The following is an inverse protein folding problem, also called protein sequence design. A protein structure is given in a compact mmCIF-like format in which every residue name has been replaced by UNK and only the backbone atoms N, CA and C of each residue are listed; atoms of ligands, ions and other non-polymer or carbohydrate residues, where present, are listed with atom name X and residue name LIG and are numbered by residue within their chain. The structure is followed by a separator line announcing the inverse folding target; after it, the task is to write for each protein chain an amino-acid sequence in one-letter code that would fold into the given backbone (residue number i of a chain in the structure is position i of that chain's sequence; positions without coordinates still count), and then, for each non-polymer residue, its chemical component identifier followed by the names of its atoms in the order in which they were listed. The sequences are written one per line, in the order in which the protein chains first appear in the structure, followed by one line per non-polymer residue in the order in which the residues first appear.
data_IF_657528969769
#
_entry.id   IF_657528969769
#
_cell.length_a   1.000
_cell.length_b   1.000
_cell.length_c   1.000
_cell.angle_alpha   90.00
_cell.angle_beta   90.00
_cell.angle_gamma   90.00
#
_symmetry.space_group_name_H-M   'P 1'
#
loop_
_entity.id
_entity.type
_entity.pdbx_description
1 polymer ?
#
# COMPACT_ATOMS: atom_id res chain seq x y z
N UNK A 1 -19.48 -2.45 -46.62
CA UNK A 1 -19.92 -2.62 -47.94
C UNK A 1 -19.94 -0.83 -48.17
N UNK A 2 -18.80 -0.64 -49.28
CA UNK A 2 -18.67 0.34 -49.75
C UNK A 2 -18.62 1.96 -49.39
N UNK A 3 -18.02 3.17 -49.62
CA UNK A 3 -17.11 3.30 -50.74
C UNK A 3 -15.97 4.47 -50.30
N UNK A 4 -14.95 4.54 -50.19
CA UNK A 4 -13.86 5.18 -51.42
C UNK A 4 -14.35 6.26 -51.95
N UNK A 5 -13.52 7.11 -52.04
CA UNK A 5 -12.88 8.40 -52.84
C UNK A 5 -11.49 8.91 -52.83
N UNK A 6 -10.79 8.26 -53.84
CA UNK A 6 -9.54 8.46 -53.79
C UNK A 6 -9.21 9.68 -54.78
N UNK A 7 -7.69 10.95 -54.39
CA UNK A 7 -7.56 11.48 -55.35
C UNK A 7 -5.98 11.68 -54.87
N UNK A 8 -5.42 11.34 -56.47
CA UNK A 8 -3.57 11.25 -56.12
C UNK A 8 -3.49 12.72 -56.84
N UNK A 9 -2.19 13.29 -56.38
CA UNK A 9 -1.32 13.81 -56.85
C UNK A 9 -1.51 15.20 -57.92
N UNK A 10 -0.52 16.32 -57.90
CA UNK A 10 0.89 16.66 -58.45
C UNK A 10 2.07 17.56 -58.14
N UNK A 11 2.88 16.66 -58.75
CA UNK A 11 4.44 16.81 -58.41
C UNK A 11 4.88 17.91 -59.52
N UNK A 12 5.52 18.95 -59.86
CA UNK A 12 6.06 20.38 -60.66
C UNK A 12 7.22 20.32 -60.01
N UNK A 13 8.39 20.34 -60.55
CA UNK A 13 10.05 20.80 -60.38
C UNK A 13 10.02 22.01 -61.12
N UNK A 14 11.09 22.79 -60.82
CA UNK A 14 11.41 23.86 -61.54
C UNK A 14 13.31 23.64 -61.38
N UNK A 15 14.02 23.75 -61.63
CA UNK A 15 15.19 24.06 -61.44
C UNK A 15 15.77 25.15 -61.96
N UNK A 16 16.94 25.81 -61.34
CA UNK A 16 18.23 26.04 -62.28
C UNK A 16 19.57 26.02 -61.25
N UNK A 17 20.42 25.97 -61.37
CA UNK A 17 22.07 26.25 -60.87
C UNK A 17 22.58 27.56 -61.48
N UNK A 18 23.57 27.95 -60.73
CA UNK A 18 25.09 28.46 -61.27
C UNK A 18 26.00 29.21 -60.08
N UNK A 19 26.78 28.59 -60.00
CA UNK A 19 28.34 28.96 -59.06
C UNK A 19 28.68 29.78 -58.50
N UNK A 20 29.77 29.86 -57.37
CA UNK A 20 30.67 30.35 -57.22
C UNK A 20 31.42 31.14 -56.13
N UNK A 21 32.23 30.53 -55.57
CA UNK A 21 33.79 31.42 -54.77
C UNK A 21 33.40 32.22 -53.95
N UNK A 22 33.96 31.43 -52.49
CA UNK A 22 35.33 32.40 -52.14
C UNK A 22 35.63 32.19 -50.38
N UNK A 23 37.13 31.49 -50.46
CA UNK A 23 37.46 31.15 -49.34
C UNK A 23 38.12 32.44 -48.83
N UNK A 24 38.47 32.31 -47.36
CA UNK A 24 39.27 33.53 -46.48
C UNK A 24 39.17 32.25 -45.08
N UNK A 25 41.17 32.06 -45.22
CA UNK A 25 41.47 31.17 -43.49
C UNK A 25 41.97 32.19 -42.79
N UNK A 26 41.77 30.99 -41.52
CA UNK A 26 42.92 31.46 -40.10
C UNK A 26 42.69 32.55 -39.04
N UNK A 27 42.79 32.44 -37.78
CA UNK A 27 44.12 31.68 -37.54
C UNK A 27 44.01 30.58 -36.58
N UNK A 28 44.86 30.03 -36.55
CA UNK A 28 45.62 28.64 -35.56
C UNK A 28 46.09 29.52 -34.03
N UNK A 29 45.57 28.91 -33.20
CA UNK A 29 46.10 29.11 -31.76
C UNK A 29 46.77 27.91 -31.33
N UNK A 30 47.89 28.10 -30.80
CA UNK A 30 48.93 26.95 -30.21
C UNK A 30 49.07 26.21 -29.01
N UNK A 31 49.23 25.07 -28.35
CA UNK A 31 49.35 24.67 -27.46
C UNK A 31 49.70 25.71 -25.96
N UNK A 32 48.85 25.58 -24.75
CA UNK A 32 49.56 25.70 -23.76
C UNK A 32 49.22 24.68 -22.39
N UNK A 33 49.70 23.68 -22.60
CA UNK A 33 50.03 22.64 -21.41
C UNK A 33 50.13 23.55 -19.96
N UNK A 34 49.13 23.93 -19.33
CA UNK A 34 48.95 24.04 -17.94
C UNK A 34 48.39 23.15 -16.71
N UNK A 35 49.48 22.31 -16.86
CA UNK A 35 49.30 21.19 -15.88
C UNK A 35 48.15 21.40 -14.00
N UNK A 36 46.91 21.64 -14.38
CA UNK A 36 46.27 21.75 -13.23
C UNK A 36 45.78 19.93 -12.66
N UNK A 37 46.18 19.45 -11.38
CA UNK A 37 45.94 18.46 -10.99
C UNK A 37 44.73 18.69 -10.14
N UNK A 38 43.48 18.54 -10.64
CA UNK A 38 43.06 18.24 -9.64
C UNK A 38 42.20 16.83 -9.30
N UNK A 39 42.09 16.53 -7.99
CA UNK A 39 42.27 15.24 -7.87
C UNK A 39 41.08 14.60 -8.69
N UNK A 40 40.74 13.64 -8.94
CA UNK A 40 40.05 13.09 -9.79
C UNK A 40 39.01 12.33 -8.82
N UNK A 41 38.03 13.33 -8.29
CA UNK A 41 36.95 12.56 -7.77
C UNK A 41 35.64 12.45 -8.42
N UNK A 42 35.78 10.78 -8.94
CA UNK A 42 35.07 9.78 -9.49
C UNK A 42 33.74 10.08 -8.78
N UNK A 43 32.91 10.63 -8.46
CA UNK A 43 31.09 10.66 -8.09
C UNK A 43 30.90 10.42 -9.42
N UNK A 44 30.68 9.49 -9.27
CA UNK A 44 29.63 8.86 -10.43
C UNK A 44 28.36 9.47 -10.04
N UNK A 45 28.20 10.26 -11.09
CA UNK A 45 26.59 11.04 -10.91
C UNK A 45 25.49 10.20 -10.38
N UNK A 46 24.64 10.40 -9.56
CA UNK A 46 23.05 9.52 -9.67
C UNK A 46 22.98 9.25 -10.79
N UNK A 47 22.45 7.67 -11.32
CA UNK A 47 21.71 7.26 -12.47
C UNK A 47 20.50 8.04 -12.93
N UNK A 48 19.91 8.48 -11.53
CA UNK A 48 18.38 9.32 -11.39
C UNK A 48 18.44 10.40 -11.13
N UNK A 49 18.11 11.21 -11.38
CA UNK A 49 17.67 12.93 -10.60
C UNK A 49 16.87 12.39 -9.36
N UNK A 50 17.63 13.03 -8.19
CA UNK A 50 16.47 12.91 -6.38
C UNK A 50 15.79 13.66 -6.62
N UNK A 51 14.66 12.55 -6.40
CA UNK A 51 13.24 13.08 -6.12
C UNK A 51 13.19 12.55 -4.67
N UNK A 52 12.47 13.85 -3.88
CA UNK A 52 12.22 13.49 -2.02
C UNK A 52 10.19 13.85 -1.85
N UNK A 53 9.47 13.09 -2.09
CA UNK A 53 8.49 13.10 -1.64
C UNK A 53 8.18 13.35 -0.18
N UNK A 54 7.59 14.53 0.03
CA UNK A 54 6.78 14.40 1.22
C UNK A 54 5.69 13.62 1.51
N UNK A 55 6.06 12.87 2.72
CA UNK A 55 5.17 12.01 3.19
C UNK A 55 4.04 11.82 4.66
N UNK A 56 2.64 11.78 4.39
CA UNK A 56 2.32 12.07 5.48
C UNK A 56 1.85 10.63 6.01
N UNK A 57 1.65 10.02 6.94
CA UNK A 57 1.24 8.91 7.74
C UNK A 57 0.17 8.73 8.54
N UNK A 58 -0.96 8.32 8.22
CA UNK A 58 -2.25 8.26 8.94
C UNK A 58 -2.23 6.62 9.30
N UNK A 59 -2.42 6.59 10.81
CA UNK A 59 -2.60 5.10 10.94
C UNK A 59 -3.75 4.92 12.29
N UNK A 60 -4.61 4.91 11.50
CA UNK A 60 -6.28 4.65 11.47
C UNK A 60 -6.80 3.60 12.57
N UNK A 61 -7.03 3.96 14.02
CA UNK A 61 -6.97 2.82 14.81
C UNK A 61 -8.67 2.84 15.26
N UNK A 62 -9.54 1.60 15.57
CA UNK A 62 -10.28 2.39 15.97
C UNK A 62 -10.65 2.52 17.60
N UNK A 63 -12.09 3.61 17.88
CA UNK A 63 -12.25 4.69 18.67
C UNK A 63 -11.90 3.76 20.08
N UNK A 64 -12.69 2.24 20.07
CA UNK A 64 -12.49 1.10 21.24
C UNK A 64 -11.42 0.12 20.52
N UNK A 65 -10.35 0.43 20.47
CA UNK A 65 -9.42 -0.36 20.14
C UNK A 65 -9.35 -2.14 20.06
N UNK A 66 -8.60 -3.09 19.01
CA UNK A 66 -8.68 -4.28 19.22
C UNK A 66 -7.08 -4.52 19.39
N UNK A 67 -7.07 -6.06 19.49
CA UNK A 67 -5.28 -6.43 19.69
C UNK A 67 -4.82 -6.05 18.47
N UNK A 68 -4.96 -6.34 17.45
CA UNK A 68 -4.60 -5.73 15.98
C UNK A 68 -4.29 -4.60 15.90
N UNK A 69 -4.71 -3.28 16.78
CA UNK A 69 -4.79 -1.86 16.92
C UNK A 69 -4.06 -1.42 17.92
N UNK A 70 -3.20 -2.45 18.23
CA UNK A 70 -2.00 -1.80 19.70
C UNK A 70 -0.32 -2.09 18.76
N UNK A 71 -1.16 -0.84 17.42
CA UNK A 71 0.26 -0.45 16.38
C UNK A 71 1.23 0.37 17.28
N UNK A 72 2.18 0.51 17.33
CA UNK A 72 3.67 1.43 17.80
C UNK A 72 4.36 2.03 16.82
N UNK A 73 4.82 3.30 17.24
CA UNK A 73 5.45 4.51 16.53
C UNK A 73 6.45 3.43 15.40
N UNK A 74 7.38 2.47 16.00
CA UNK A 74 8.49 1.48 15.91
C UNK A 74 8.01 0.64 14.48
N UNK A 75 6.79 0.40 14.83
CA UNK A 75 6.51 -0.76 13.46
C UNK A 75 6.23 0.09 12.56
N UNK A 76 5.38 1.60 12.65
CA UNK A 76 5.27 2.62 11.82
C UNK A 76 6.41 3.06 11.05
N UNK A 77 7.14 3.17 11.77
CA UNK A 77 8.82 3.87 11.31
C UNK A 77 9.30 2.84 10.75
N UNK A 78 9.96 1.34 10.72
CA UNK A 78 10.02 0.22 10.44
C UNK A 78 9.95 -0.06 8.91
N UNK A 79 8.50 -0.06 8.58
CA UNK A 79 7.97 0.40 7.61
C UNK A 79 8.12 1.53 6.68
N UNK A 80 8.48 2.96 6.95
CA UNK A 80 8.90 3.54 6.26
C UNK A 80 10.58 3.81 5.81
N UNK A 81 11.05 2.79 6.87
CA UNK A 81 12.80 2.19 6.47
C UNK A 81 12.82 1.60 5.52
N UNK A 82 11.78 0.13 5.35
CA UNK A 82 11.62 -0.03 4.50
C UNK A 82 11.52 -0.12 2.88
N UNK A 83 10.26 1.22 2.88
CA UNK A 83 9.93 2.02 1.64
C UNK A 83 11.12 2.87 1.50
N UNK A 84 12.16 3.20 2.12
CA UNK A 84 12.58 4.12 1.66
C UNK A 84 14.19 3.26 1.35
N UNK A 85 14.21 1.77 1.65
CA UNK A 85 15.54 1.07 1.16
C UNK A 85 14.90 0.49 0.16
N UNK A 86 13.90 0.25 -0.52
CA UNK A 86 13.60 -0.35 -1.59
C UNK A 86 13.85 0.78 -2.59
N UNK A 87 13.55 2.20 -2.40
CA UNK A 87 13.68 3.67 -3.25
C UNK A 87 14.29 3.65 -3.22
N UNK A 88 15.66 3.65 -2.90
CA UNK A 88 17.40 4.60 -2.43
C UNK A 88 18.38 4.04 -3.81
N UNK A 89 17.89 2.97 -4.42
CA UNK A 89 18.73 2.74 -5.78
C UNK A 89 18.31 3.61 -6.63
N UNK A 90 17.24 3.74 -6.61
CA UNK A 90 16.38 5.05 -8.06
C UNK A 90 16.42 6.37 -7.47
N UNK A 91 16.98 6.58 -6.51
CA UNK A 91 17.55 7.64 -5.94
C UNK A 91 15.98 8.87 -5.51
N UNK A 92 14.95 7.97 -4.93
CA UNK A 92 13.34 8.63 -4.46
C UNK A 92 13.71 8.54 -3.16
N UNK A 93 13.20 8.83 -2.26
CA UNK A 93 13.16 9.11 -0.94
C UNK A 93 11.88 9.63 -0.33
N UNK A 94 11.34 9.66 0.88
CA UNK A 94 10.47 9.60 1.62
C UNK A 94 10.49 10.83 2.92
N UNK A 95 10.63 11.73 2.84
CA UNK A 95 10.24 12.95 4.37
C UNK A 95 9.57 12.54 4.92
N UNK A 96 9.53 11.96 5.66
CA UNK A 96 7.97 11.77 7.02
C UNK A 96 7.90 13.57 7.61
N UNK A 97 6.79 14.02 6.75
CA UNK A 97 6.64 15.42 7.71
C UNK A 97 5.25 15.54 8.76
N UNK A 98 4.49 14.20 8.79
CA UNK A 98 3.31 13.67 10.23
C UNK A 98 3.65 12.31 10.11
N UNK A 99 3.70 11.86 11.15
CA UNK A 99 2.87 10.62 11.40
C UNK A 99 1.25 10.96 12.94
N UNK A 100 0.57 10.10 12.38
CA UNK A 100 -0.73 10.48 13.54
C UNK A 100 -1.51 9.14 13.40
N UNK A 101 -2.10 9.22 14.98
CA UNK A 101 -2.99 8.22 14.79
C UNK A 101 -3.89 9.27 14.84
N UNK A 102 -5.49 8.05 13.91
CA UNK A 102 -6.83 8.67 13.49
C UNK A 102 -7.55 7.69 14.04
N UNK A 103 -8.13 7.94 15.47
CA UNK A 103 -9.02 6.69 15.84
C UNK A 103 -10.23 7.37 15.34
N UNK A 104 -11.20 6.22 14.79
CA UNK A 104 -12.16 6.43 14.28
C UNK A 104 -13.10 5.03 14.56
N UNK A 105 -14.35 5.29 14.49
CA UNK A 105 -15.53 4.17 14.96
C UNK A 105 -15.88 3.56 13.64
N UNK A 106 -15.88 3.36 12.41
CA UNK A 106 -15.57 2.44 11.29
C UNK A 106 -14.64 2.59 10.26
N UNK A 107 -14.15 3.53 10.25
CA UNK A 107 -12.30 3.71 8.89
C UNK A 107 -11.99 2.27 9.19
N UNK A 108 -11.11 2.11 10.50
CA UNK A 108 -10.57 0.62 10.36
C UNK A 108 -10.78 -0.64 9.64
N UNK A 109 -11.94 -0.86 9.91
CA UNK A 109 -12.79 -1.77 8.76
C UNK A 109 -13.50 -1.89 7.87
N UNK A 110 -14.18 -0.39 7.45
CA UNK A 110 -14.67 0.09 6.68
C UNK A 110 -14.36 -0.40 4.64
N UNK A 111 -15.19 -1.22 4.52
CA UNK A 111 -14.90 -1.55 2.89
C UNK A 111 -14.44 -0.62 1.85
N UNK A 112 -13.42 -0.61 1.17
CA UNK A 112 -13.43 0.71 0.00
C UNK A 112 -13.69 0.55 -1.20
N UNK A 113 -14.74 -0.07 -1.22
CA UNK A 113 -16.04 -0.16 -2.05
C UNK A 113 -17.00 0.64 -1.55
N UNK A 114 -17.15 0.77 -0.32
CA UNK A 114 -18.51 1.48 0.43
C UNK A 114 -18.54 2.95 -0.29
N UNK A 115 -19.40 3.41 -0.31
CA UNK A 115 -20.46 5.01 -1.09
C UNK A 115 -19.62 5.92 -0.08
N UNK A 116 -19.28 5.99 1.09
CA UNK A 116 -18.63 7.04 1.82
C UNK A 116 -17.21 6.77 1.59
N UNK A 117 -16.56 5.72 0.73
CA UNK A 117 -14.84 5.53 1.04
C UNK A 117 -13.72 6.76 1.01
N UNK A 118 -14.15 7.53 0.59
CA UNK A 118 -13.67 9.16 0.28
C UNK A 118 -13.27 9.97 1.46
N UNK A 119 -14.35 9.83 2.03
CA UNK A 119 -14.66 10.44 3.58
C UNK A 119 -13.25 10.37 4.38
N UNK A 120 -12.56 9.43 4.50
CA UNK A 120 -11.29 9.19 5.04
C UNK A 120 -10.08 10.00 4.53
N UNK A 121 -10.08 10.17 3.37
CA UNK A 121 -9.30 10.66 2.24
C UNK A 121 -9.57 11.98 2.60
N UNK A 122 -11.05 12.68 2.28
CA UNK A 122 -10.96 13.96 2.34
C UNK A 122 -10.61 14.34 3.79
N UNK A 123 -10.61 13.64 4.93
CA UNK A 123 -10.91 14.43 6.26
C UNK A 123 -8.99 14.63 6.45
N UNK A 124 -8.63 13.53 6.43
CA UNK A 124 -7.10 13.35 6.79
C UNK A 124 -6.19 13.61 5.91
N UNK A 125 -6.35 13.73 4.58
CA UNK A 125 -5.29 14.08 3.31
C UNK A 125 -4.55 15.22 3.75
N UNK A 126 -3.31 15.80 3.66
CA UNK A 126 -2.53 16.78 4.01
C UNK A 126 -1.37 16.88 2.65
N UNK A 127 -0.70 17.95 2.13
CA UNK A 127 0.13 18.12 1.62
C UNK A 127 -0.50 18.58 0.29
N UNK A 128 0.43 18.49 -0.89
CA UNK A 128 -0.32 19.26 -2.13
C UNK A 128 -0.69 17.65 -2.96
N UNK A 129 -1.27 17.42 -4.36
CA UNK A 129 -0.91 16.24 -5.30
C UNK A 129 0.35 15.66 -5.30
N UNK A 130 1.52 16.44 -5.43
CA UNK A 130 3.18 16.13 -5.12
C UNK A 130 3.37 15.51 -3.67
N UNK A 131 2.77 15.30 -2.68
CA UNK A 131 2.79 14.94 -1.18
C UNK A 131 2.05 13.71 -1.39
N UNK A 132 2.48 12.41 -1.16
CA UNK A 132 2.07 11.33 -0.48
C UNK A 132 1.53 10.93 1.18
N UNK A 133 0.07 10.42 0.79
CA UNK A 133 -0.79 10.62 2.05
C UNK A 133 -1.02 8.52 2.03
N UNK A 134 -0.70 8.37 3.40
CA UNK A 134 -0.38 6.75 3.38
C UNK A 134 -1.47 6.37 4.73
N UNK A 135 -2.51 5.73 4.29
CA UNK A 135 -3.55 5.53 5.24
C UNK A 135 -3.59 3.30 5.37
N UNK A 136 -2.66 3.38 6.99
CA UNK A 136 -2.50 2.04 7.60
C UNK A 136 -3.83 2.13 8.47
N UNK A 137 -4.48 0.75 8.67
CA UNK A 137 -5.54 0.21 9.09
C UNK A 137 -5.63 -1.14 8.78
N UNK A 138 -6.58 -1.98 9.75
CA UNK A 138 -7.17 -2.99 9.84
C UNK A 138 -7.65 -3.70 8.83
N UNK A 139 -7.99 -3.29 8.27
CA UNK A 139 -8.60 -4.13 7.30
C UNK A 139 -8.88 -3.11 6.14
N UNK A 140 -9.19 -3.95 4.54
CA UNK A 140 -8.95 -3.18 3.25
C UNK A 140 -10.64 -3.45 2.64
N UNK A 141 -10.67 -4.31 2.99
CA UNK A 141 -12.40 -5.12 2.08
C UNK A 141 -12.73 -6.16 3.18
N UNK A 142 -13.79 -6.47 3.74
CA UNK A 142 -13.88 -7.75 3.93
C UNK A 142 -14.69 -8.89 3.28
N UNK A 143 -14.70 -8.38 1.81
CA UNK A 143 -15.12 -9.53 0.62
C UNK A 143 -13.61 -10.08 0.00
N UNK A 144 -12.61 -9.21 0.93
CA UNK A 144 -10.89 -9.55 0.50
C UNK A 144 -10.13 -9.43 0.89
N UNK A 145 -9.54 -10.46 2.35
CA UNK A 145 -9.52 -10.32 3.34
C UNK A 145 -7.68 -10.78 3.52
N UNK A 146 -7.47 -10.94 2.18
CA UNK A 146 -6.21 -11.12 1.78
C UNK A 146 -5.38 -10.03 1.53
N UNK A 147 -6.23 -9.10 0.39
CA UNK A 147 -5.62 -7.61 0.37
C UNK A 147 -4.67 -6.99 0.98
N UNK A 148 -3.47 -6.65 0.70
CA UNK A 148 -2.61 -6.14 1.24
C UNK A 148 -2.21 -4.47 1.33
N UNK A 149 -2.76 -4.26 0.57
CA UNK A 149 -2.54 -2.40 -0.03
C UNK A 149 -3.67 -1.99 -1.07
N UNK A 150 -3.87 -0.72 -1.24
CA UNK A 150 -4.53 -0.86 -3.00
C UNK A 150 -4.19 0.94 -2.83
N UNK A 151 -3.97 1.08 -3.90
CA UNK A 151 -3.84 2.82 -4.70
C UNK A 151 -4.99 3.22 -5.41
N UNK A 152 -5.54 4.22 -5.40
CA UNK A 152 -6.63 5.03 -6.82
C UNK A 152 -5.21 5.51 -7.84
N UNK A 153 -4.94 4.63 -9.03
CA UNK A 153 -4.50 5.31 -10.11
C UNK A 153 -5.21 6.09 -11.05
N UNK A 154 -4.27 7.29 -11.01
CA UNK A 154 -4.68 8.22 -11.87
C UNK A 154 -3.98 8.52 -13.52
N UNK A 155 -5.17 8.18 -14.55
CA UNK A 155 -4.55 8.30 -15.83
C UNK A 155 -4.61 9.80 -16.40
N UNK A 156 -5.62 10.45 -15.61
CA UNK A 156 -5.98 11.80 -16.54
C UNK A 156 -5.23 13.07 -15.29
N UNK A 157 -3.81 13.45 -16.09
CA UNK A 157 -2.93 14.45 -15.41
C UNK A 157 -3.20 15.91 -15.85
N UNK A 158 -4.38 16.05 -16.62
CA UNK A 158 -4.31 17.35 -17.11
C UNK A 158 -5.91 17.91 -16.47
N UNK A 159 -6.56 17.08 -15.79
CA UNK A 159 -7.38 17.65 -14.82
C UNK A 159 -7.83 16.76 -13.34
N UNK A 160 -7.75 16.91 -12.31
CA UNK A 160 -7.75 16.11 -11.12
C UNK A 160 -9.13 16.90 -10.75
N UNK A 161 -10.05 15.91 -10.34
CA UNK A 161 -10.96 16.65 -9.53
C UNK A 161 -10.51 16.55 -8.10
N UNK A 162 -12.47 17.10 -7.13
CA UNK A 162 -11.89 17.21 -5.59
C UNK A 162 -12.01 15.13 -5.29
N UNK A 163 -12.49 14.47 -6.08
CA UNK A 163 -13.05 12.98 -5.90
C UNK A 163 -11.56 11.91 -6.12
N UNK A 164 -10.78 12.63 -7.02
CA UNK A 164 -9.44 12.02 -7.16
C UNK A 164 -8.26 12.99 -6.19
N UNK A 165 -8.51 13.81 -5.68
CA UNK A 165 -7.88 14.06 -4.74
C UNK A 165 -7.99 13.53 -3.18
N UNK A 166 -9.43 13.10 -3.17
CA UNK A 166 -10.15 12.59 -1.87
C UNK A 166 -9.30 10.54 -2.21
N UNK A 167 -9.12 10.49 -2.88
CA UNK A 167 -8.66 8.98 -3.41
C UNK A 167 -7.55 8.53 -3.44
N UNK A 168 -6.56 9.65 -3.77
CA UNK A 168 -5.17 9.83 -3.74
C UNK A 168 -4.78 9.53 -2.66
N UNK A 169 -3.62 8.61 -2.90
CA UNK A 169 -2.73 7.94 -1.84
C UNK A 169 -2.62 6.82 -1.77
N UNK A 170 -2.28 6.15 -0.75
CA UNK A 170 -1.92 4.83 0.20
C UNK A 170 -2.54 4.34 0.34
N UNK A 171 -3.41 2.98 0.60
CA UNK A 171 -3.70 2.31 2.22
C UNK A 171 -3.40 0.93 2.10
N UNK A 172 -3.02 0.50 3.02
CA UNK A 172 -2.38 -0.81 3.56
C UNK A 172 -2.58 -1.28 4.63
N UNK A 173 -2.75 -2.59 4.96
CA UNK A 173 -3.36 -3.09 6.29
C UNK A 173 -2.20 -2.84 7.50
N UNK A 174 -2.63 -3.39 8.63
CA UNK A 174 -1.44 -3.70 9.43
C UNK A 174 -0.91 -4.79 9.52
N UNK A 175 -1.77 -5.71 8.68
CA UNK A 175 -1.17 -7.11 8.42
C UNK A 175 -0.01 -7.50 7.66
N UNK A 176 0.20 -6.17 6.67
CA UNK A 176 1.04 -5.81 5.94
C UNK A 176 2.48 -5.40 6.32
N UNK A 177 2.47 -4.83 7.50
CA UNK A 177 3.76 -4.11 7.94
C UNK A 177 4.54 -5.03 8.67
N UNK A 178 5.80 -4.76 8.80
CA UNK A 178 7.28 -5.75 9.38
C UNK A 178 6.98 -6.26 10.42
N UNK A 179 6.72 -7.57 10.79
CA UNK A 179 6.57 -8.56 11.51
C UNK A 179 5.47 -8.40 12.68
N UNK A 180 4.34 -8.26 11.39
CA UNK A 180 2.94 -8.42 11.46
C UNK A 180 2.04 -9.38 10.49
N UNK A 181 2.62 -10.74 9.63
CA UNK A 181 2.06 -11.62 9.06
C UNK A 181 0.75 -11.89 9.51
N UNK A 182 -0.46 -11.35 8.15
CA UNK A 182 -1.73 -12.24 8.41
C UNK A 182 -1.34 -13.51 8.84
N UNK A 183 -2.56 -14.33 9.35
CA UNK A 183 -2.71 -15.92 9.96
C UNK A 183 -2.62 -16.35 8.38
N UNK A 184 -1.85 -17.28 8.08
CA UNK A 184 -1.74 -17.81 6.73
C UNK A 184 -0.56 -17.19 5.89
N UNK A 185 0.41 -15.75 6.33
CA UNK A 185 1.34 -15.86 5.46
C UNK A 185 2.92 -16.12 6.49
N UNK A 186 3.94 -16.56 5.46
CA UNK A 186 5.27 -16.96 6.14
C UNK A 186 5.79 -14.99 6.48
N UNK A 187 5.76 -14.39 6.07
CA UNK A 187 6.25 -12.91 6.24
C UNK A 187 5.38 -11.87 5.61
N UNK A 188 5.82 -10.54 7.08
CA UNK A 188 5.03 -9.51 6.61
C UNK A 188 6.29 -8.64 6.96
N UNK A 189 7.30 -8.39 5.79
CA UNK A 189 8.45 -7.90 5.56
C UNK A 189 8.49 -6.05 5.20
N UNK A 190 6.95 -5.40 4.63
CA UNK A 190 6.41 -4.40 4.30
C UNK A 190 6.36 -4.37 3.02
N UNK A 191 6.82 -4.75 2.41
CA UNK A 191 6.78 -5.10 0.59
C UNK A 191 5.40 -4.55 -0.06
N UNK A 192 4.14 -4.78 0.43
CA UNK A 192 3.22 -4.32 -0.31
C UNK A 192 3.37 -3.02 -0.07
N UNK A 193 3.45 -2.25 0.79
CA UNK A 193 3.45 -0.56 0.72
C UNK A 193 4.28 -0.47 -0.34
N UNK A 194 5.98 -0.57 -1.04
CA UNK A 194 6.53 -0.75 -2.02
C UNK A 194 5.60 -0.56 -3.04
N UNK A 195 5.16 -2.31 -3.23
CA UNK A 195 4.47 -2.22 -4.61
C UNK A 195 3.02 -1.16 -4.53
N UNK A 196 2.57 -0.82 -3.55
CA UNK A 196 1.24 0.18 -3.46
C UNK A 196 1.98 1.74 -4.01
N UNK A 197 3.15 1.52 -3.76
CA UNK A 197 3.65 3.63 -4.18
C UNK A 197 4.54 3.29 -5.33
N UNK A 198 4.67 1.77 -6.30
CA UNK A 198 4.93 1.52 -7.66
C UNK A 198 3.69 1.74 -7.85
N UNK A 199 2.43 1.65 -7.62
CA UNK A 199 1.11 2.38 -8.34
C UNK A 199 0.68 3.55 -8.29
N UNK A 200 1.22 4.17 -7.06
CA UNK A 200 0.96 5.63 -6.79
C UNK A 200 2.21 6.62 -7.47
N UNK A 201 3.02 6.16 -8.12
CA UNK A 201 4.15 6.53 -9.07
C UNK A 201 3.52 5.90 -10.62
N UNK A 202 2.42 5.22 -10.80
CA UNK A 202 2.21 5.53 -12.35
C UNK A 202 2.43 3.83 -12.74
N UNK A 203 2.84 2.64 -11.91
CA UNK A 203 3.34 1.56 -12.65
C UNK A 203 1.83 0.36 -12.64
N UNK A 204 2.17 -0.23 -13.88
CA UNK A 204 0.90 -1.63 -13.49
C UNK A 204 1.71 -2.56 -13.17
N UNK A 205 0.68 -3.78 -12.93
CA UNK A 205 1.25 -5.43 -12.31
C UNK A 205 1.98 -5.59 -13.93
N UNK A 206 3.48 -6.23 -13.73
CA UNK A 206 3.95 -6.41 -14.99
C UNK A 206 3.30 -7.45 -16.16
N UNK A 207 2.03 -8.35 -15.63
CA UNK A 207 0.94 -9.12 -15.72
C UNK A 207 -0.68 -8.37 -16.21
N UNK A 208 -0.08 -7.12 -16.04
CA UNK A 208 -1.54 -6.80 -16.34
C UNK A 208 -2.03 -6.53 -17.60
N UNK A 209 -3.33 -7.36 -18.30
CA UNK A 209 -3.40 -7.06 -19.09
C UNK A 209 -3.00 -8.65 -19.80
N UNK A 210 -2.34 -9.16 -19.33
CA UNK A 210 -1.19 -10.01 -19.97
C UNK A 210 -1.80 -11.50 -20.13
N UNK A 211 -2.98 -11.99 -20.03
CA UNK A 211 -3.37 -13.52 -20.26
C UNK A 211 -3.02 -14.20 -21.69
N UNK A 212 -2.77 -13.47 -22.68
CA UNK A 212 -1.90 -14.07 -24.14
C UNK A 212 -0.69 -13.69 -24.62
N UNK A 213 0.30 -13.49 -23.45
CA UNK A 213 1.46 -12.77 -23.87
C UNK A 213 1.66 -11.73 -24.59
N UNK A 214 1.03 -10.87 -24.11
CA UNK A 214 1.08 -9.41 -24.54
C UNK A 214 1.52 -8.85 -23.67
N UNK A 215 1.98 -7.57 -24.39
CA UNK A 215 2.92 -6.29 -22.97
C UNK A 215 1.30 -5.91 -22.29
N UNK A 216 1.84 -5.53 -21.00
CA UNK A 216 0.94 -6.56 -19.80
C UNK A 216 1.02 -4.31 -19.13
N UNK A 217 2.19 -3.97 -19.07
CA UNK A 217 2.73 -3.12 -18.47
C UNK A 217 2.32 -1.46 -18.96
N UNK A 218 3.13 -1.86 -20.65
CA UNK A 218 3.54 -0.69 -21.21
C UNK A 218 5.03 -0.19 -21.07
N UNK A 219 6.10 -1.20 -20.33
CA UNK A 219 7.12 -0.61 -20.33
C UNK A 219 8.33 -1.67 -20.92
N UNK A 220 8.75 -1.39 -21.70
CA UNK A 220 9.51 -1.85 -23.02
C UNK A 220 10.71 -2.98 -22.29
N UNK A 221 10.75 -2.78 -20.87
CA UNK A 221 12.47 -3.54 -20.04
C UNK A 221 11.77 -4.47 -18.97
N UNK A 222 10.34 -4.55 -19.10
CA UNK A 222 9.40 -5.48 -17.92
C UNK A 222 9.40 -6.72 -19.16
N UNK A 223 9.83 -7.77 -18.97
CA UNK A 223 9.43 -9.17 -19.57
C UNK A 223 8.51 -9.69 -19.46
N UNK A 224 7.52 -9.54 -20.83
CA UNK A 224 6.20 -10.02 -21.07
C UNK A 224 5.75 -11.60 -20.20
N UNK A 225 5.01 -11.80 -19.26
CA UNK A 225 4.55 -13.06 -18.65
C UNK A 225 3.07 -13.33 -18.69
N UNK A 226 2.56 -14.23 -18.82
CA UNK A 226 1.18 -14.60 -18.87
C UNK A 226 -0.06 -13.81 -17.42
N UNK A 227 0.85 -13.92 -16.53
CA UNK A 227 -0.21 -14.06 -15.29
C UNK A 227 1.01 -13.86 -13.77
N UNK A 228 0.51 -13.54 -12.46
CA UNK A 228 1.14 -13.47 -11.58
C UNK A 228 2.29 -14.74 -11.11
N UNK A 229 3.56 -14.77 -10.56
CA UNK A 229 4.05 -15.85 -10.39
C UNK A 229 4.07 -16.63 -9.18
N UNK A 230 3.53 -15.46 -8.38
CA UNK A 230 3.46 -16.70 -7.28
C UNK A 230 4.35 -16.56 -5.96
N UNK A 231 5.73 -17.11 -6.67
CA UNK A 231 7.02 -17.44 -5.75
C UNK A 231 7.66 -17.07 -6.68
N UNK A 232 9.01 -17.57 -6.42
CA UNK A 232 10.51 -17.39 -6.84
C UNK A 232 11.11 -18.73 -6.77
N UNK A 233 11.05 -19.70 -6.88
CA UNK A 233 11.52 -20.76 -6.51
C UNK A 233 12.31 -21.85 -7.42
N UNK A 234 12.11 -21.13 -8.86
CA UNK A 234 12.47 -21.47 -9.82
C UNK A 234 12.43 -20.70 -11.05
N UNK A 235 12.86 -20.69 -12.18
CA UNK A 235 12.92 -19.43 -13.06
C UNK A 235 11.86 -20.09 -14.19
N UNK A 236 10.70 -18.98 -14.12
CA UNK A 236 9.54 -19.10 -14.62
C UNK A 236 9.57 -18.45 -16.37
N UNK A 237 8.98 -19.09 -17.12
CA UNK A 237 8.75 -18.30 -18.57
C UNK A 237 7.65 -18.98 -19.10
N UNK A 238 6.23 -17.95 -19.02
CA UNK A 238 4.96 -18.75 -18.88
C UNK A 238 4.77 -18.01 -20.62
N UNK A 239 5.38 -17.06 -21.28
CA UNK A 239 6.12 -16.60 -22.19
C UNK A 239 6.88 -17.14 -23.32
N UNK A 240 7.38 -18.24 -23.71
CA UNK A 240 8.54 -18.62 -24.35
C UNK A 240 9.01 -18.29 -25.59
N UNK A 241 7.96 -17.66 -26.38
CA UNK A 241 8.53 -16.83 -27.63
C UNK A 241 8.39 -15.20 -27.44
N UNK A 242 8.41 -14.98 -26.00
CA UNK A 242 8.99 -13.23 -26.03
C UNK A 242 10.32 -13.54 -24.90
N UNK A 243 11.05 -12.24 -25.33
CA UNK A 243 12.21 -12.04 -24.70
C UNK A 243 12.26 -12.29 -22.87
N UNK A 244 12.64 -12.18 -22.48
CA UNK A 244 12.85 -12.87 -20.96
C UNK A 244 12.27 -13.99 -20.12
N UNK A 245 12.55 -13.88 -19.01
CA UNK A 245 12.01 -14.62 -17.63
C UNK A 245 10.89 -13.58 -17.43
N UNK A 246 10.35 -14.56 -17.19
CA UNK A 246 9.01 -13.97 -15.92
C UNK A 246 9.31 -13.06 -14.80
N UNK A 247 8.87 -11.49 -14.74
CA UNK A 247 10.07 -11.13 -13.84
C UNK A 247 9.39 -11.50 -12.80
N UNK A 248 9.78 -12.77 -11.66
CA UNK A 248 9.52 -13.04 -10.33
C UNK A 248 10.26 -12.37 -9.32
N UNK A 249 11.08 -11.29 -9.47
CA UNK A 249 12.08 -10.49 -8.35
C UNK A 249 11.05 -8.88 -8.39
N UNK A 250 10.12 -8.46 -9.30
CA UNK A 250 9.97 -7.18 -9.66
C UNK A 250 8.97 -6.96 -8.64
N UNK A 251 9.13 -5.61 -8.23
CA UNK A 251 8.02 -4.90 -7.09
C UNK A 251 6.53 -4.99 -7.64
N UNK A 252 6.30 -5.32 -8.84
CA UNK A 252 4.83 -4.82 -9.36
C UNK A 252 4.09 -6.38 -10.08
N UNK A 253 5.07 -7.57 -9.53
CA UNK A 253 4.00 -8.96 -9.83
C UNK A 253 3.88 -9.29 -8.45
N UNK A 254 3.13 -9.95 -8.54
CA UNK A 254 2.55 -10.63 -7.36
C UNK A 254 3.27 -12.04 -6.96
N UNK A 255 4.00 -11.81 -5.97
CA UNK A 255 4.90 -12.92 -5.23
C UNK A 255 4.80 -12.81 -4.00
N UNK A 256 5.46 -13.85 -2.95
CA UNK A 256 5.68 -13.55 -1.71
C UNK A 256 6.92 -12.60 -1.59
N UNK A 257 6.62 -12.05 -0.14
CA UNK A 257 7.04 -10.87 -0.11
C UNK A 257 9.49 -11.04 0.13
N UNK A 258 9.80 -12.23 -0.18
CA UNK A 258 10.85 -12.30 0.46
C UNK A 258 11.24 -12.19 -1.26
N UNK A 259 10.92 -12.31 -2.22
CA UNK A 259 10.81 -12.43 -4.05
C UNK A 259 11.15 -10.89 -4.15
N UNK A 260 10.76 -9.78 -3.66
CA UNK A 260 10.43 -8.64 -4.18
C UNK A 260 12.10 -8.08 -3.73
N UNK A 261 12.36 -7.38 -5.16
CA UNK A 261 13.82 -7.22 -5.26
C UNK A 261 14.01 -5.82 -6.00
N UNK A 262 13.33 -5.34 -7.24
CA UNK A 262 13.73 -4.41 -8.15
C UNK A 262 12.48 -3.88 -9.17
N UNK A 263 12.62 -2.69 -8.95
CA UNK A 263 12.04 -2.35 -10.33
C UNK A 263 13.00 -1.78 -11.91
N UNK A 264 12.39 -2.00 -13.01
CA UNK A 264 13.47 -1.97 -14.13
C UNK A 264 14.04 -0.86 -14.44
N UNK A 265 14.85 -0.28 -15.03
CA UNK A 265 15.58 1.21 -15.51
C UNK A 265 14.14 1.70 -16.05
N UNK A 266 13.18 0.92 -16.86
CA UNK A 266 11.99 1.73 -17.49
C UNK A 266 11.23 1.89 -16.78
N UNK A 267 10.69 1.40 -15.45
CA UNK A 267 9.64 1.58 -14.51
C UNK A 267 10.59 2.72 -14.04
N UNK A 268 11.60 2.77 -13.62
CA UNK A 268 12.35 3.68 -12.82
C UNK A 268 12.06 5.61 -13.31
N UNK A 269 12.66 5.36 -14.93
CA UNK A 269 11.87 6.28 -15.64
C UNK A 269 10.60 6.41 -16.29
N UNK A 270 9.51 5.73 -15.98
CA UNK A 270 8.03 6.15 -15.49
C UNK A 270 7.88 6.61 -14.40
N UNK A 271 8.42 6.14 -13.22
CA UNK A 271 8.12 6.93 -11.77
C UNK A 271 8.09 8.33 -12.18
N UNK A 272 9.71 8.66 -12.38
CA UNK A 272 10.19 10.04 -12.67
C UNK A 272 9.16 10.61 -13.71
N UNK A 273 8.58 9.99 -14.46
CA UNK A 273 7.86 11.18 -15.61
C UNK A 273 6.33 11.72 -14.62
N UNK A 274 5.62 10.46 -14.24
CA UNK A 274 4.72 10.99 -13.58
C UNK A 274 4.68 11.72 -12.48
N UNK A 275 5.93 11.69 -11.21
CA UNK A 275 6.06 12.56 -10.56
C UNK A 275 6.39 13.99 -10.98
N UNK A 276 7.08 14.17 -12.09
CA UNK A 276 7.27 14.94 -12.49
C UNK A 276 5.74 15.31 -12.91
N UNK A 277 4.73 14.92 -13.58
CA UNK A 277 3.41 15.54 -13.65
C UNK A 277 2.96 16.05 -12.30
N UNK A 278 2.65 15.13 -11.54
CA UNK A 278 2.09 15.57 -9.85
C UNK A 278 2.67 16.36 -9.41
N UNK A 279 3.96 17.34 -9.79
CA UNK A 279 4.67 18.41 -9.18
C UNK A 279 4.08 19.54 -9.97
N UNK A 280 3.60 19.33 -11.07
CA UNK A 280 3.09 20.26 -12.05
C UNK A 280 1.75 20.16 -12.19
N UNK A 281 1.07 19.39 -11.36
CA UNK A 281 -0.74 19.89 -10.71
C UNK A 281 -0.78 20.31 -10.19
N UNK A 282 -1.77 21.70 -10.90
CA UNK A 282 -2.30 22.70 -10.06
C UNK A 282 -3.80 22.50 -9.90
N UNK A 283 -3.91 21.97 -8.42
CA UNK A 283 -4.86 21.66 -7.09
C UNK A 283 -5.76 22.50 -7.10
N UNK A 284 -7.04 23.04 -7.64
CA UNK A 284 -7.98 23.36 -7.43
C UNK A 284 -8.42 24.01 -6.05
N UNK A 285 -7.66 22.86 -4.98
CA UNK A 285 -8.02 23.01 -3.51
C UNK A 285 -7.01 24.05 -3.12
N UNK A 286 -7.17 25.57 -3.18
CA UNK A 286 -6.42 26.00 -1.79
C UNK A 286 -6.99 25.91 -1.08
N UNK A 287 -7.09 24.96 0.02
CA UNK A 287 -7.40 24.97 1.73
C UNK A 287 -6.39 25.50 2.32
N UNK A 288 -6.27 26.68 2.76
CA UNK A 288 -5.26 27.54 3.87
C UNK A 288 -5.43 26.39 5.05
N UNK A 289 -5.31 25.09 5.12
CA UNK A 289 -4.67 24.37 6.39
C UNK A 289 -3.38 23.96 5.98
N UNK A 290 -2.59 25.10 6.05
CA UNK A 290 -1.02 24.77 6.01
C UNK A 290 -0.26 25.31 7.15
N UNK A 291 -0.89 25.72 8.39
CA UNK A 291 0.24 26.68 9.33
C UNK A 291 0.66 26.14 10.70
N UNK A 292 -0.27 25.67 11.57
CA UNK A 292 -0.38 25.43 12.85
C UNK A 292 0.12 24.21 13.40
N UNK A 293 -0.02 23.45 12.85
CA UNK A 293 -0.32 21.89 13.52
C UNK A 293 1.24 21.00 13.52
N UNK A 294 2.74 21.45 13.59
CA UNK A 294 3.85 21.26 13.30
C UNK A 294 3.93 20.62 14.70
N UNK A 295 3.05 19.67 15.52
CA UNK A 295 2.15 19.26 16.84
C UNK A 295 2.66 17.62 16.20
N UNK A 296 4.39 17.24 16.07
CA UNK A 296 4.45 15.52 16.20
C UNK A 296 3.22 15.39 17.19
N UNK A 297 2.14 14.90 16.99
CA UNK A 297 1.57 14.39 17.99
C UNK A 297 2.09 12.97 18.79
N UNK A 298 2.52 13.22 20.19
CA UNK A 298 3.30 12.20 21.24
C UNK A 298 2.21 10.91 20.58
N UNK A 299 3.49 9.93 19.91
CA UNK A 299 2.78 8.60 19.83
C UNK A 299 2.29 7.95 21.04
N UNK A 300 1.01 7.71 21.09
CA UNK A 300 0.28 7.05 22.81
C UNK A 300 -0.73 5.77 21.83
N UNK A 301 0.42 4.62 22.18
CA UNK A 301 0.04 3.62 20.98
C UNK A 301 -1.24 3.01 21.88
N UNK A 302 -2.48 2.82 20.93
CA UNK A 302 -4.10 2.48 22.00
C UNK A 302 -3.66 1.78 22.79
N UNK A 303 -4.56 1.86 24.21
CA UNK A 303 -4.40 0.93 25.12
C UNK A 303 -5.83 0.62 24.92
N UNK A 304 -5.60 -0.86 24.79
CA UNK A 304 -6.21 -1.82 25.25
C UNK A 304 -6.70 -1.56 26.85
N UNK A 305 -7.77 -1.67 26.83
CA UNK A 305 -8.71 -1.78 28.79
C UNK A 305 -9.11 -3.00 28.26
N UNK A 306 -8.82 -4.25 29.17
CA UNK A 306 -9.56 -5.42 29.59
C UNK A 306 -10.94 -4.74 29.51
N UNK A 307 -11.89 -5.77 28.92
CA UNK A 307 -12.96 -5.73 28.95
C UNK A 307 -13.63 -7.15 28.72
N UNK A 308 -14.69 -7.39 29.66
CA UNK A 308 -15.11 -8.55 30.08
C UNK A 308 -15.75 -8.81 28.84
N UNK A 309 -15.78 -9.70 28.51
CA UNK A 309 -17.12 -10.44 26.87
C UNK A 309 -18.77 -10.89 27.70
N UNK A 310 -19.64 -9.77 27.22
CA UNK A 310 -20.63 -10.34 28.04
C UNK A 310 -21.37 -9.51 29.56
N UNK A 311 -20.83 -8.07 29.59
CA UNK A 311 -21.20 -7.19 30.68
C UNK A 311 -22.51 -6.92 30.04
N UNK A 312 -23.34 -5.63 30.70
CA UNK A 312 -24.60 -4.89 30.34
C UNK A 312 -23.57 -4.12 29.27
N UNK A 313 -22.50 -3.11 29.76
CA UNK A 313 -21.59 -2.47 29.10
C UNK A 313 -21.31 -2.88 27.53
N UNK A 314 -20.93 -4.21 27.25
CA UNK A 314 -20.22 -4.86 26.47
C UNK A 314 -21.78 -5.00 25.41
N UNK A 315 -22.71 -5.60 25.95
CA UNK A 315 -24.20 -5.34 25.38
C UNK A 315 -24.62 -4.58 24.60
N UNK A 316 -24.54 -3.39 25.21
CA UNK A 316 -25.39 -2.13 25.02
C UNK A 316 -24.38 -1.63 23.97
N UNK A 317 -23.12 -2.37 22.90
CA UNK A 317 -22.49 -1.49 21.89
C UNK A 317 -22.99 -1.65 20.78
N UNK A 318 -24.09 -1.68 20.58
CA UNK A 318 -25.30 -1.70 19.27
C UNK A 318 -25.32 -2.87 18.33
N UNK A 319 -25.05 -4.38 19.04
CA UNK A 319 -25.86 -5.42 18.22
C UNK A 319 -27.38 -4.95 18.10
N UNK A 320 -28.41 -5.11 17.08
CA UNK A 320 -29.84 -5.45 16.97
C UNK A 320 -30.41 -6.24 18.44
N UNK A 321 -30.36 -5.51 19.34
CA UNK A 321 -31.58 -6.37 20.21
C UNK A 321 -31.66 -6.12 21.59
N UNK A 322 -32.49 -6.18 22.66
CA UNK A 322 -32.35 -5.83 23.81
C UNK A 322 -31.09 -6.06 24.47
N UNK A 323 -30.40 -5.85 25.73
CA UNK A 323 -29.30 -6.30 26.56
C UNK A 323 -29.52 -7.96 26.91
N UNK A 324 -31.29 -7.90 26.81
CA UNK A 324 -31.75 -9.06 27.34
C UNK A 324 -31.38 -10.43 26.28
N UNK A 325 -31.67 -10.00 24.93
CA UNK A 325 -31.33 -10.84 23.78
C UNK A 325 -29.73 -10.82 23.44
N UNK A 326 -28.95 -9.72 24.19
CA UNK A 326 -27.25 -10.07 23.54
C UNK A 326 -26.83 -10.80 24.75
N UNK A 327 -27.42 -10.69 26.13
CA UNK A 327 -27.13 -11.51 27.24
C UNK A 327 -27.81 -13.67 26.94
N UNK A 328 -28.79 -13.60 26.16
CA UNK A 328 -29.53 -14.38 25.56
C UNK A 328 -28.84 -15.64 24.25
N UNK A 329 -28.07 -14.48 23.75
CA UNK A 329 -27.54 -15.20 22.34
C UNK A 329 -25.82 -15.80 23.09
N UNK A 330 -25.92 -15.65 23.86
CA UNK A 330 -24.61 -16.45 25.18
C UNK A 330 -24.65 -17.81 24.44
N UNK A 331 -24.74 -18.55 23.71
CA UNK A 331 -25.14 -19.62 23.04
C UNK A 331 -23.58 -20.45 23.35
N UNK A 332 -23.54 -21.47 23.98
CA UNK A 332 -23.29 -22.92 23.73
C UNK A 332 -22.90 -23.25 22.20
N UNK A 333 -21.41 -23.15 21.85
CA UNK A 333 -20.81 -23.59 20.43
C UNK A 333 -22.23 -24.07 19.77
N UNK A 334 -21.71 -23.27 18.48
CA UNK A 334 -22.30 -23.78 16.93
C UNK A 334 -22.30 -24.90 16.47
N UNK A 335 -23.56 -26.00 16.75
CA UNK A 335 -23.05 -27.45 16.65
C UNK A 335 -23.97 -28.38 16.61
N UNK A 336 -25.52 -28.22 16.50
CA UNK A 336 -26.39 -29.49 16.16
C UNK A 336 -27.86 -28.97 16.23
N UNK A 337 -27.93 -28.45 15.61
CA UNK A 337 -29.90 -28.18 14.83
C UNK A 337 -30.11 -29.62 14.48
N UNK A 338 -30.32 -30.45 15.69
CA UNK A 338 -31.36 -31.87 16.01
C UNK A 338 -32.13 -31.49 16.51
N UNK A 339 -33.82 -31.24 16.47
CA UNK A 339 -34.43 -31.45 17.24
C UNK A 339 -34.92 -32.67 17.14
N UNK A 340 -35.09 -33.74 18.28
CA UNK A 340 -36.46 -34.47 18.29
C UNK A 340 -37.25 -33.98 18.85
N UNK A 341 -38.15 -34.10 18.57
CA UNK A 341 -39.93 -34.01 19.35
C UNK A 341 -39.85 -34.87 20.60
N UNK A 342 -40.05 -34.25 21.45
CA UNK A 342 -40.61 -34.75 23.39
C UNK A 342 -39.47 -34.59 24.34
N UNK A 343 -39.11 -34.02 24.33
CA UNK A 343 -37.88 -33.87 25.64
C UNK A 343 -37.47 -32.19 26.66
N UNK A 344 -38.41 -32.31 27.81
CA UNK A 344 -38.66 -30.98 28.40
C UNK A 344 -36.79 -30.33 28.60
N UNK A 345 -36.67 -29.55 28.16
CA UNK A 345 -35.10 -28.77 28.50
C UNK A 345 -35.19 -28.12 30.01
N UNK A 346 -34.31 -29.07 30.97
CA UNK A 346 -34.15 -28.23 32.09
C UNK A 346 -33.19 -26.97 31.68
N UNK A 347 -33.03 -25.91 31.93
CA UNK A 347 -32.49 -24.73 31.95
C UNK A 347 -31.11 -25.25 32.83
N UNK A 348 -29.94 -25.46 31.98
CA UNK A 348 -28.73 -25.54 32.73
C UNK A 348 -28.49 -23.78 33.27
N UNK A 349 -28.50 -23.48 34.38
CA UNK A 349 -28.17 -22.85 35.61
C UNK A 349 -26.31 -22.31 35.15
N UNK A 350 -26.73 -20.78 34.48
CA UNK A 350 -25.38 -20.70 34.08
C UNK A 350 -24.64 -19.83 35.15
N UNK A 351 -23.36 -20.64 35.53
CA UNK A 351 -22.10 -20.08 36.24
C UNK A 351 -22.00 -18.65 36.67
N UNK A 352 -22.29 -17.94 37.64
CA UNK A 352 -22.43 -16.48 37.65
C UNK A 352 -20.55 -15.98 37.58
N UNK A 353 -19.89 -16.47 37.10
CA UNK A 353 -18.23 -16.24 37.64
C UNK A 353 -18.26 -15.66 36.14
N UNK A 354 -17.80 -14.44 35.93
CA UNK A 354 -17.42 -13.47 35.14
C UNK A 354 -16.07 -13.47 34.68
N UNK A 355 -15.60 -14.12 34.06
CA UNK A 355 -13.88 -14.05 33.16
C UNK A 355 -13.89 -13.12 32.52
N UNK A 356 -12.76 -12.26 33.10
CA UNK A 356 -12.29 -11.52 31.97
C UNK A 356 -11.06 -12.25 31.67
N UNK A 357 -11.69 -12.41 30.31
CA UNK A 357 -10.78 -13.19 29.36
C UNK A 357 -9.41 -12.74 29.22
N UNK A 358 -7.84 -13.64 29.50
CA UNK A 358 -7.02 -12.76 29.27
C UNK A 358 -6.05 -12.82 30.40
N UNK A 359 -6.59 -12.22 31.45
CA UNK A 359 -6.04 -11.88 32.61
C UNK A 359 -5.08 -12.85 33.19
N UNK A 360 -4.68 -12.79 33.95
CA UNK A 360 -3.51 -13.84 34.91
C UNK A 360 -4.34 -14.96 35.08
N UNK A 361 -5.11 -15.02 36.13
CA UNK A 361 -6.05 -15.87 36.52
C UNK A 361 -6.61 -16.92 35.72
N UNK A 362 -7.44 -16.39 34.37
CA UNK A 362 -7.21 -17.25 32.95
C UNK A 362 -6.65 -18.08 32.60
N UNK A 363 -5.26 -17.36 32.45
CA UNK A 363 -4.02 -18.16 31.85
C UNK A 363 -3.62 -19.39 33.03
N UNK A 364 -3.45 -19.10 34.16
CA UNK A 364 -3.30 -20.24 35.16
C UNK A 364 -4.03 -21.10 34.94
N UNK A 365 -5.61 -20.97 34.71
CA UNK A 365 -7.08 -21.91 34.99
C UNK A 365 -6.61 -22.69 33.85
N UNK A 366 -6.14 -22.32 32.47
CA UNK A 366 -5.95 -23.04 31.53
C UNK A 366 -4.66 -23.35 30.73
N UNK A 367 -3.80 -23.64 31.84
CA UNK A 367 -2.59 -24.46 31.96
C UNK A 367 -1.45 -23.42 31.53
N UNK A 368 -1.89 -22.26 30.80
CA UNK A 368 -0.68 -21.37 30.71
C UNK A 368 0.24 -20.59 31.61
N UNK A 369 1.51 -20.59 31.28
CA UNK A 369 2.70 -19.59 32.67
C UNK A 369 2.41 -18.57 32.18
N UNK A 370 1.73 -17.60 33.11
CA UNK A 370 2.11 -16.37 32.77
C UNK A 370 3.16 -15.56 32.91
N UNK A 371 3.75 -15.48 31.32
CA UNK A 371 4.79 -14.19 31.19
C UNK A 371 4.63 -12.60 31.68
N UNK A 372 3.64 -12.30 30.84
CA UNK A 372 2.69 -11.46 30.65
C UNK A 372 1.27 -10.81 30.37
N UNK A 373 0.55 -9.94 30.47
CA UNK A 373 -0.54 -9.63 29.57
C UNK A 373 -0.72 -10.27 28.43
N UNK A 374 0.12 -9.37 27.59
CA UNK A 374 0.05 -10.00 26.34
C UNK A 374 0.52 -11.13 25.96
N UNK A 375 1.45 -11.87 26.33
CA UNK A 375 1.52 -12.97 26.29
C UNK A 375 0.40 -14.01 26.68
N UNK A 376 -0.56 -13.60 27.27
CA UNK A 376 -1.39 -14.29 27.93
C UNK A 376 -3.15 -13.97 26.98
N UNK A 377 -2.96 -13.25 26.11
CA UNK A 377 -3.48 -12.07 24.98
C UNK A 377 -3.46 -13.03 23.88
N UNK A 378 -2.28 -13.65 23.66
CA UNK A 378 -1.70 -14.15 22.14
C UNK A 378 -1.92 -15.64 22.16
N UNK A 379 -1.65 -16.32 23.25
CA UNK A 379 -2.17 -17.97 23.52
C UNK A 379 -3.47 -17.95 22.99
N UNK A 380 -4.31 -17.23 23.20
CA UNK A 380 -6.04 -17.05 22.80
C UNK A 380 -5.83 -17.13 21.64
N UNK A 381 -5.27 -16.87 20.67
CA UNK A 381 -5.35 -16.57 19.36
C UNK A 381 -5.14 -17.99 18.37
N UNK A 382 -4.22 -18.60 19.05
CA UNK A 382 -3.99 -20.23 18.91
C UNK A 382 -4.95 -21.16 18.91
N UNK A 383 -5.87 -21.20 19.83
CA UNK A 383 -6.84 -22.00 19.92
C UNK A 383 -8.26 -21.53 19.01
N UNK A 384 -8.12 -20.78 18.92
CA UNK A 384 -9.40 -20.44 17.59
C UNK A 384 -9.23 -21.04 16.20
N UNK A 385 -7.97 -20.71 15.79
CA UNK A 385 -7.45 -21.13 14.23
C UNK A 385 -7.05 -22.57 14.18
N UNK A 386 -7.18 -23.51 15.43
CA UNK A 386 -7.17 -24.79 15.89
C UNK A 386 -8.18 -26.16 15.61
N UNK A 387 -9.31 -25.12 14.70
CA UNK A 387 -10.79 -26.01 14.49
C UNK A 387 -11.40 -25.81 13.09
#
# INVERSE_FOLDING_TARGET
MNSSWFALVYLVASGLAFRGNSFSPRPKLSSIYARSSQPYVNVSEPKWSPITIDTYVHVIVHTRPMPEDQVTEKEILQQLDVLNNDFRPYNISFDLKRLQLAPHPFWPDRDIYATDANEMGRSLRLGNFSSLNIYIRRQLSPLFPLMAGVTEQITEWTQISERDMERDGVEITFFSLPGRPPVGRSTGLGKALTHEVGHWLGLQHTFANSDMCIDGDGIEDTPIHKSFSGNCTEPWDSCPNMPGLDPIYNYMNYVVEDCYKEFTPGQVAHMHSVFKKRLLTETTIHRERWEEERHLQTWKSPKIVERCIGTKEWCEQGKEGSVDVCLSRRESTPGTALIPSGSSKKWYNASTNEGCVGSQEWCAKNGYKYISEQYCLSVRTKEEDDW
#
